data_IF_498570924288
#
_entry.id   IF_498570924288
#
_cell.length_a   1.000
_cell.length_b   1.000
_cell.length_c   1.000
_cell.angle_alpha   90.00
_cell.angle_beta   90.00
_cell.angle_gamma   90.00
#
_symmetry.space_group_name_H-M   'P 1'
#
loop_
_entity.id
_entity.type
_entity.pdbx_description
1 polymer ?
#
# COMPACT_ATOMS: atom_id res chain seq x y z
N UNK A 1 -8.68 -0.91 15.62
CA UNK A 1 -8.35 -1.75 14.95
C UNK A 1 -6.75 -1.59 14.51
N UNK A 2 -6.05 -2.99 14.32
CA UNK A 2 -4.42 -3.41 14.33
C UNK A 2 -3.76 -3.45 13.07
N UNK A 3 -3.86 -2.24 12.90
CA UNK A 3 -3.23 -2.24 11.56
C UNK A 3 -1.42 -2.18 11.17
N UNK A 4 -0.98 -2.56 12.39
CA UNK A 4 0.50 -2.51 12.47
C UNK A 4 0.76 -4.41 11.98
N UNK A 5 -0.16 -5.20 12.74
CA UNK A 5 -0.34 -6.30 12.75
C UNK A 5 -0.88 -6.94 10.96
N UNK A 6 -1.64 -6.12 10.32
CA UNK A 6 -2.09 -6.36 9.19
C UNK A 6 -1.12 -6.23 7.73
N UNK A 7 0.08 -4.93 8.47
CA UNK A 7 1.11 -4.50 8.00
C UNK A 7 2.30 -6.02 7.54
N UNK A 8 2.05 -6.22 8.82
CA UNK A 8 2.97 -7.06 9.10
C UNK A 8 2.58 -8.83 8.12
N UNK A 9 1.32 -8.63 8.35
CA UNK A 9 0.99 -10.01 7.35
C UNK A 9 1.22 -10.08 5.80
N UNK A 10 0.96 -8.80 5.30
CA UNK A 10 0.58 -8.51 4.14
C UNK A 10 1.82 -8.07 3.27
N UNK A 11 2.79 -7.15 4.25
CA UNK A 11 4.05 -7.11 3.31
C UNK A 11 4.89 -7.80 2.67
N UNK A 12 4.88 -8.93 3.67
CA UNK A 12 5.71 -10.26 2.96
C UNK A 12 5.43 -10.91 1.29
N UNK A 13 3.69 -10.58 1.42
CA UNK A 13 3.12 -11.06 -0.13
C UNK A 13 3.18 -10.27 -0.86
N UNK A 14 3.25 -8.85 -0.48
CA UNK A 14 3.43 -7.51 -1.93
C UNK A 14 3.76 -7.82 -3.60
N UNK A 15 4.50 -8.90 -3.65
CA UNK A 15 5.27 -9.37 -5.29
C UNK A 15 5.24 -10.93 -4.69
N UNK A 16 4.68 -11.71 -3.93
CA UNK A 16 4.31 -12.98 -4.62
C UNK A 16 2.60 -13.59 -4.49
N UNK A 17 1.88 -12.47 -4.22
CA UNK A 17 0.24 -12.36 -4.38
C UNK A 17 0.19 -12.94 -5.71
N UNK A 18 0.80 -12.96 -6.57
CA UNK A 18 0.82 -13.01 -8.08
C UNK A 18 0.51 -14.29 -8.14
N UNK A 19 1.29 -15.61 -7.41
CA UNK A 19 0.59 -17.07 -7.08
C UNK A 19 -0.31 -17.17 -6.66
N UNK A 20 -1.46 -16.70 -5.60
CA UNK A 20 -2.60 -16.92 -5.00
C UNK A 20 -3.32 -17.17 -6.44
N UNK A 21 -3.23 -16.15 -7.81
CA UNK A 21 -4.06 -16.21 -8.62
C UNK A 21 -5.37 -14.79 -8.79
N UNK A 22 -5.82 -14.97 -9.26
CA UNK A 22 -6.94 -13.86 -9.39
C UNK A 22 -6.40 -12.48 -10.69
N UNK A 23 -7.81 -11.80 -10.41
CA UNK A 23 -7.82 -10.66 -11.92
C UNK A 23 -7.12 -9.28 -11.03
N UNK A 24 -6.71 -8.99 -12.14
CA UNK A 24 -5.98 -7.11 -11.78
C UNK A 24 -6.28 -6.31 -11.02
N UNK A 25 -7.50 -6.59 -10.73
CA UNK A 25 -8.37 -5.58 -10.14
C UNK A 25 -8.51 -6.12 -8.70
N UNK A 26 -8.32 -7.45 -8.68
CA UNK A 26 -8.65 -8.18 -6.83
C UNK A 26 -6.96 -8.50 -6.54
N UNK A 27 -6.12 -8.07 -7.52
CA UNK A 27 -4.35 -7.80 -6.86
C UNK A 27 -4.14 -6.39 -6.26
N UNK A 28 -5.17 -5.71 -7.14
CA UNK A 28 -5.05 -4.49 -6.93
C UNK A 28 -5.61 -3.82 -5.64
N UNK A 29 -7.01 -4.09 -5.30
CA UNK A 29 -7.22 -4.36 -3.64
C UNK A 29 -6.56 -4.96 -3.06
N UNK A 30 -5.72 -5.72 -2.98
CA UNK A 30 -4.57 -6.03 -1.92
C UNK A 30 -3.56 -5.40 -1.47
N UNK A 31 -3.11 -4.43 -3.10
CA UNK A 31 -2.40 -3.78 -2.80
C UNK A 31 -2.34 -2.52 -1.78
N UNK A 32 -3.67 -1.71 -2.31
CA UNK A 32 -4.23 -0.61 -1.56
C UNK A 32 -4.59 -0.91 0.25
N UNK A 33 -4.95 -2.22 0.18
CA UNK A 33 -5.14 -2.46 1.65
C UNK A 33 -3.72 -2.60 2.50
N UNK A 34 -2.76 -3.20 1.61
CA UNK A 34 -1.41 -3.11 2.70
C UNK A 34 -0.91 -1.46 2.38
N UNK A 35 -0.89 -0.57 1.25
CA UNK A 35 -0.54 0.96 1.55
C UNK A 35 -1.65 1.33 3.09
N UNK A 36 -2.83 1.02 2.86
CA UNK A 36 -3.70 1.64 3.78
C UNK A 36 -3.06 1.52 5.41
N UNK A 37 -3.14 -0.03 5.34
CA UNK A 37 -2.78 -0.63 6.73
C UNK A 37 -1.20 -0.26 7.20
N UNK A 38 -0.17 -0.03 5.92
CA UNK A 38 1.29 0.60 6.46
C UNK A 38 1.24 2.48 6.88
N UNK A 39 0.03 3.03 6.03
CA UNK A 39 -0.13 4.50 6.51
C UNK A 39 -0.65 4.57 7.63
N UNK A 40 -1.85 3.70 7.96
CA UNK A 40 -2.39 3.76 9.04
C UNK A 40 -1.34 3.70 10.65
N UNK A 41 -0.62 2.49 10.77
CA UNK A 41 0.29 1.83 11.21
C UNK A 41 0.92 2.83 12.49
N UNK A 42 0.92 3.02 13.44
CA UNK A 42 1.55 3.76 14.45
C UNK A 42 3.37 3.69 14.08
N UNK A 43 3.85 2.60 13.55
CA UNK A 43 5.47 2.42 13.30
C UNK A 43 5.97 3.34 12.22
N UNK A 44 6.86 4.36 12.09
CA UNK A 44 7.44 4.65 11.41
C UNK A 44 7.82 3.93 9.97
N UNK A 45 8.28 2.55 10.61
CA UNK A 45 9.17 2.13 9.51
C UNK A 45 7.95 1.38 8.51
N UNK A 46 6.32 1.31 9.03
CA UNK A 46 5.38 1.03 8.21
C UNK A 46 4.62 2.13 7.26
N UNK A 47 4.90 3.52 7.64
CA UNK A 47 4.73 4.60 7.28
C UNK A 47 6.03 4.99 5.75
N UNK A 48 7.17 4.64 5.80
CA UNK A 48 7.56 4.57 5.22
C UNK A 48 7.85 3.65 3.64
N UNK A 49 7.24 2.15 4.21
CA UNK A 49 6.72 1.13 3.23
C UNK A 49 5.23 1.81 2.38
N UNK A 50 4.50 1.98 3.31
CA UNK A 50 3.55 2.57 2.77
C UNK A 50 3.54 4.15 1.82
N UNK A 51 5.05 4.76 1.90
CA UNK A 51 5.63 5.73 0.52
C UNK A 51 6.18 5.21 -0.41
N UNK A 52 7.34 4.39 0.03
CA UNK A 52 7.87 3.13 -0.88
C UNK A 52 6.69 2.52 -2.02
N UNK A 53 5.62 1.92 -1.68
CA UNK A 53 4.65 1.24 -2.22
C UNK A 53 3.71 2.08 -3.10
N UNK A 54 3.22 3.62 -2.77
CA UNK A 54 2.93 4.87 -3.37
C UNK A 54 3.72 5.12 -4.79
N UNK A 55 5.09 5.31 -4.25
CA UNK A 55 5.81 5.51 -5.48
C UNK A 55 5.69 4.59 -6.59
N UNK A 56 5.71 2.57 -5.86
CA UNK A 56 5.93 2.28 -7.01
C UNK A 56 4.49 2.25 -7.99
N UNK A 57 3.08 1.94 -7.15
CA UNK A 57 2.41 2.46 -7.79
C UNK A 57 2.54 3.85 -8.89
N UNK A 58 2.32 4.53 -8.44
CA UNK A 58 2.50 5.74 -9.23
C UNK A 58 3.37 5.83 -10.21
N UNK A 59 4.75 5.06 -10.84
CA UNK A 59 5.32 4.71 -11.64
C UNK A 59 4.47 3.84 -12.52
N UNK A 60 3.57 3.27 -11.93
CA UNK A 60 2.91 1.66 -13.03
C UNK A 60 1.43 2.47 -13.14
N UNK A 61 1.15 3.46 -12.53
CA UNK A 61 -0.21 3.77 -12.87
C UNK A 61 -0.24 5.54 -12.75
N UNK A 62 0.94 6.33 -13.86
CA UNK A 62 1.04 7.44 -13.44
C UNK A 62 -0.06 8.63 -13.43
N UNK A 63 -1.27 8.35 -14.44
CA UNK A 63 -2.85 8.86 -14.63
C UNK A 63 -3.35 8.87 -13.83
N UNK A 64 -3.13 8.12 -12.68
CA UNK A 64 -4.42 7.88 -11.30
C UNK A 64 -4.46 9.01 -10.06
N UNK A 65 -5.33 9.67 -10.03
CA UNK A 65 -6.19 10.54 -9.50
C UNK A 65 -6.22 9.87 -8.01
N UNK A 66 -6.14 8.67 -8.02
CA UNK A 66 -6.41 7.93 -6.77
C UNK A 66 -5.02 7.95 -5.97
N UNK A 67 -3.94 7.97 -6.56
CA UNK A 67 -2.82 7.28 -6.24
C UNK A 67 -2.35 8.82 -5.57
N UNK A 68 -2.50 10.38 -6.42
CA UNK A 68 -1.98 11.36 -6.00
C UNK A 68 -2.68 11.67 -4.76
N UNK A 69 -3.98 11.74 -4.60
CA UNK A 69 -4.52 11.68 -3.32
C UNK A 69 -4.10 10.87 -2.45
N UNK A 70 -3.65 9.70 -2.27
CA UNK A 70 -3.09 8.90 -1.25
C UNK A 70 -1.68 9.60 -0.99
N UNK A 71 -0.85 9.51 -1.96
CA UNK A 71 0.09 10.51 -1.64
C UNK A 71 0.48 11.83 -1.25
N UNK A 72 -0.55 12.79 -1.50
CA UNK A 72 -1.32 13.66 -0.59
C UNK A 72 -1.39 13.16 0.88
N UNK A 73 -1.97 12.47 1.10
CA UNK A 73 -2.37 12.12 2.42
C UNK A 73 -1.14 11.46 3.11
N UNK A 74 -0.49 10.70 2.49
CA UNK A 74 0.76 9.97 3.07
C UNK A 74 1.94 11.01 4.05
N UNK A 75 1.43 12.46 3.16
CA UNK A 75 2.41 13.28 3.17
C UNK A 75 2.14 14.20 4.68
N UNK A 76 0.67 14.62 4.77
CA UNK A 76 0.54 15.05 5.55
C UNK A 76 -0.23 14.30 7.22
N UNK A 77 0.60 12.98 7.13
CA UNK A 77 0.30 12.16 8.38
C UNK A 77 1.95 12.55 8.87
N UNK A 78 2.71 12.74 7.95
CA UNK A 78 4.07 13.39 8.75
C UNK A 78 4.15 14.49 9.77
#
# INVERSE_FOLDING_TARGET
EDYAKSTELLAPLKYKFVKVGGSNAQRDVFHLLLIHSAMRSPLKSHQCLARSLLAERKAKKENSPMTDRLMLKAVAMH
#
